data_IF_540350958757
#
_entry.id   IF_540350958757
#
_cell.length_a   1.000
_cell.length_b   1.000
_cell.length_c   1.000
_cell.angle_alpha   90.00
_cell.angle_beta   90.00
_cell.angle_gamma   90.00
#
_symmetry.space_group_name_H-M   'P 1'
#
loop_
_entity.id
_entity.type
_entity.pdbx_description
1 polymer ?
#
# COMPACT_ATOMS: atom_id res chain seq x y z
N UNK A 1 -26.51 -50.66 -26.24
CA UNK A 1 -25.87 -49.72 -24.48
C UNK A 1 -24.84 -48.78 -24.47
N UNK A 2 -24.44 -47.92 -25.75
CA UNK A 2 -23.52 -46.98 -26.19
C UNK A 2 -24.34 -45.35 -26.53
N UNK A 3 -25.13 -44.93 -25.82
CA UNK A 3 -25.74 -44.01 -26.06
C UNK A 3 -25.58 -42.63 -24.86
N UNK A 4 -25.58 -43.14 -23.44
CA UNK A 4 -25.93 -42.47 -22.33
C UNK A 4 -24.44 -41.33 -21.56
N UNK A 5 -22.90 -42.08 -22.01
CA UNK A 5 -21.37 -41.15 -21.56
C UNK A 5 -21.65 -39.58 -22.05
N UNK A 6 -22.11 -39.00 -23.67
CA UNK A 6 -21.82 -37.87 -23.86
C UNK A 6 -22.79 -36.71 -23.22
N UNK A 7 -23.37 -36.51 -22.04
CA UNK A 7 -24.65 -35.76 -22.00
C UNK A 7 -24.27 -34.68 -20.42
N UNK A 8 -22.99 -35.69 -19.77
CA UNK A 8 -22.94 -35.16 -18.73
C UNK A 8 -21.46 -34.26 -18.63
N UNK A 9 -21.01 -34.26 -19.51
CA UNK A 9 -19.74 -33.60 -19.84
C UNK A 9 -19.79 -32.19 -20.27
N UNK A 10 -20.66 -31.86 -21.13
CA UNK A 10 -21.48 -30.38 -21.29
C UNK A 10 -22.10 -29.83 -20.41
N UNK A 11 -22.95 -30.12 -19.42
CA UNK A 11 -23.62 -29.39 -18.65
C UNK A 11 -22.08 -29.31 -17.30
N UNK A 12 -21.07 -29.53 -17.30
CA UNK A 12 -20.44 -29.20 -16.12
C UNK A 12 -19.35 -28.21 -16.94
N UNK A 13 -19.25 -28.13 -17.99
CA UNK A 13 -18.64 -26.87 -18.32
C UNK A 13 -18.97 -25.92 -18.74
N UNK A 14 -20.88 -25.63 -18.58
CA UNK A 14 -21.40 -24.61 -18.00
C UNK A 14 -21.55 -23.99 -16.41
N UNK A 15 -21.81 -25.15 -16.00
CA UNK A 15 -21.61 -24.81 -14.39
C UNK A 15 -20.28 -23.91 -13.66
N UNK A 16 -19.15 -24.68 -14.90
CA UNK A 16 -17.91 -23.76 -14.14
C UNK A 16 -17.69 -22.58 -14.67
N UNK A 17 -17.92 -22.24 -16.11
CA UNK A 17 -18.16 -21.22 -16.50
C UNK A 17 -18.78 -19.82 -16.10
N UNK A 18 -20.21 -20.20 -15.81
CA UNK A 18 -21.12 -19.41 -14.93
C UNK A 18 -20.80 -18.69 -13.46
N UNK A 19 -20.01 -19.91 -12.55
CA UNK A 19 -19.31 -19.64 -11.16
C UNK A 19 -18.55 -19.09 -11.70
N UNK A 20 -17.05 -18.54 -12.30
CA UNK A 20 -16.32 -17.62 -12.59
C UNK A 20 -16.73 -16.34 -12.53
N UNK A 21 -17.81 -16.41 -13.51
CA UNK A 21 -18.53 -14.84 -14.43
C UNK A 21 -18.64 -14.60 -13.30
N UNK A 22 -19.91 -15.37 -12.48
CA UNK A 22 -20.54 -14.43 -11.15
C UNK A 22 -19.58 -13.57 -9.72
N UNK A 23 -18.66 -14.44 -9.67
CA UNK A 23 -17.37 -13.53 -9.05
C UNK A 23 -16.81 -12.85 -9.29
N UNK A 24 -16.56 -12.11 -10.66
CA UNK A 24 -16.21 -11.22 -11.19
C UNK A 24 -17.66 -9.85 -11.15
N UNK A 25 -18.82 -10.17 -10.49
CA UNK A 25 -19.88 -9.44 -10.67
C UNK A 25 -19.84 -8.75 -9.52
N UNK A 26 -18.27 -8.16 -8.57
CA UNK A 26 -18.95 -7.39 -7.55
C UNK A 26 -18.70 -5.79 -8.17
N UNK A 27 -19.48 -5.41 -7.73
CA UNK A 27 -20.10 -4.02 -8.21
C UNK A 27 -19.33 -3.10 -7.63
N UNK A 28 -18.60 -2.90 -8.15
CA UNK A 28 -17.65 -1.51 -7.90
C UNK A 28 -18.16 -0.26 -8.40
N UNK A 29 -18.46 0.48 -7.30
CA UNK A 29 -19.19 1.64 -7.66
C UNK A 29 -17.96 2.16 -7.99
N UNK A 30 -17.56 2.15 -9.19
CA UNK A 30 -16.24 3.11 -9.83
C UNK A 30 -16.85 4.18 -10.31
N UNK A 31 -16.32 5.31 -9.75
CA UNK A 31 -16.67 6.81 -9.73
C UNK A 31 -16.37 7.07 -11.32
N UNK A 32 -16.69 7.67 -12.03
CA UNK A 32 -16.29 8.03 -13.21
C UNK A 32 -15.14 8.49 -13.32
N UNK A 33 -14.30 7.51 -14.28
CA UNK A 33 -12.89 7.61 -14.42
C UNK A 33 -12.47 9.59 -14.80
N UNK A 34 -13.38 9.87 -15.74
CA UNK A 34 -13.46 11.45 -16.12
C UNK A 34 -13.61 12.17 -14.37
N UNK A 35 -14.21 11.39 -13.57
CA UNK A 35 -14.24 12.71 -12.26
C UNK A 35 -12.98 12.97 -11.79
N UNK A 36 -12.15 11.63 -11.18
CA UNK A 36 -10.99 11.65 -10.69
C UNK A 36 -9.66 12.31 -11.75
N UNK A 37 -10.02 11.86 -12.90
CA UNK A 37 -8.74 13.10 -13.88
C UNK A 37 -9.10 14.48 -13.40
N UNK A 38 -10.79 15.13 -13.43
CA UNK A 38 -10.33 16.30 -13.08
C UNK A 38 -10.40 16.61 -11.90
N UNK A 39 -10.25 16.19 -10.79
CA UNK A 39 -9.92 16.32 -9.53
C UNK A 39 -8.59 16.27 -9.59
N UNK A 40 -7.87 15.33 -9.83
CA UNK A 40 -6.11 15.32 -10.11
C UNK A 40 -5.54 16.82 -10.59
N UNK A 41 -6.44 16.79 -11.97
CA UNK A 41 -6.13 18.08 -12.71
C UNK A 41 -5.92 19.56 -11.97
N UNK A 42 -7.24 19.61 -11.12
CA UNK A 42 -7.57 20.90 -10.29
C UNK A 42 -6.53 20.74 -9.21
N UNK A 43 -6.08 19.90 -8.60
CA UNK A 43 -5.36 19.87 -7.87
C UNK A 43 -3.70 20.14 -7.77
N UNK A 44 -3.55 19.78 -9.33
CA UNK A 44 -2.30 20.45 -10.03
C UNK A 44 -2.30 21.74 -10.45
N UNK A 45 -3.39 21.95 -10.51
CA UNK A 45 -3.47 23.68 -11.36
C UNK A 45 -3.34 24.77 -9.68
N UNK A 46 -4.02 24.30 -8.39
CA UNK A 46 -3.83 24.62 -6.98
C UNK A 46 -3.17 24.76 -6.51
N UNK A 47 -2.29 23.63 -7.09
CA UNK A 47 -0.57 23.75 -5.94
C UNK A 47 0.20 24.48 -7.17
N UNK A 48 -0.16 24.45 -7.96
CA UNK A 48 0.67 25.51 -9.12
C UNK A 48 0.57 27.09 -8.61
N UNK A 49 -0.74 27.26 -8.64
CA UNK A 49 -1.38 28.80 -8.13
C UNK A 49 -0.90 29.11 -6.59
N UNK A 50 -0.72 27.96 -5.65
CA UNK A 50 -0.63 28.06 -4.25
C UNK A 50 0.82 29.00 -3.89
N UNK A 51 0.34 30.10 -2.99
CA UNK A 51 1.30 31.04 -2.08
C UNK A 51 1.40 31.66 -1.05
N UNK A 52 0.49 30.33 -0.11
CA UNK A 52 0.29 30.46 1.73
C UNK A 52 0.26 28.77 1.76
N UNK A 53 0.50 28.10 3.01
CA UNK A 53 0.08 26.79 3.17
C UNK A 53 -0.93 26.21 3.44
N UNK A 54 -1.97 27.50 3.45
CA UNK A 54 -3.58 27.07 2.83
C UNK A 54 -3.88 26.91 1.68
N UNK A 55 -3.71 27.34 0.51
CA UNK A 55 -3.61 27.21 -0.41
C UNK A 55 -2.82 25.61 -0.67
N UNK A 56 -1.75 25.30 -0.52
CA UNK A 56 -1.60 24.19 -0.69
C UNK A 56 -2.49 22.90 0.01
N UNK A 57 -2.51 23.26 1.22
CA UNK A 57 -3.86 22.08 1.91
C UNK A 57 -4.95 22.18 1.39
N UNK A 58 -5.20 23.53 -0.22
CA UNK A 58 -6.53 23.09 -0.26
C UNK A 58 -6.18 22.05 -2.05
N UNK A 59 -4.61 22.26 -2.20
CA UNK A 59 -4.31 20.98 -3.32
C UNK A 59 -4.52 19.43 -2.64
N UNK A 60 -4.40 20.06 -1.33
CA UNK A 60 -4.36 18.00 -0.59
C UNK A 60 -5.76 17.48 -0.29
N UNK A 61 -6.36 18.08 -0.08
CA UNK A 61 -7.63 18.24 -0.37
C UNK A 61 -8.74 17.22 -1.11
N UNK A 62 -7.94 17.88 -2.69
CA UNK A 62 -8.55 17.58 -4.18
C UNK A 62 -7.84 15.61 -4.00
N UNK A 63 -6.66 15.76 -3.62
CA UNK A 63 -6.26 14.68 -3.78
C UNK A 63 -6.57 13.87 -2.94
N UNK A 64 -6.91 14.12 -1.30
CA UNK A 64 -7.39 13.23 -0.60
C UNK A 64 -8.67 12.57 -0.62
N UNK A 65 -9.37 13.70 -1.79
CA UNK A 65 -11.32 12.82 -2.24
C UNK A 65 -11.14 11.71 -3.26
N UNK A 66 -9.77 12.01 -3.98
CA UNK A 66 -9.32 10.72 -5.03
C UNK A 66 -9.16 9.72 -4.17
N UNK A 67 -8.00 9.66 -3.26
CA UNK A 67 -8.09 8.77 -2.17
C UNK A 67 -9.07 8.06 -1.58
N UNK A 68 -10.53 8.66 -1.16
CA UNK A 68 -11.29 8.57 -0.32
C UNK A 68 -12.73 7.89 -1.73
N UNK A 69 -12.66 7.30 -2.45
CA UNK A 69 -13.05 6.74 -3.43
C UNK A 69 -12.58 5.23 -3.34
N UNK A 70 -11.16 5.20 -3.04
CA UNK A 70 -10.69 4.46 -2.94
C UNK A 70 -9.74 3.90 -4.14
N UNK A 71 -9.18 4.55 -4.69
CA UNK A 71 -8.48 4.97 -6.00
C UNK A 71 -6.94 5.39 -5.34
N UNK A 72 -6.06 4.22 -5.22
CA UNK A 72 -4.96 4.50 -4.57
C UNK A 72 -3.71 4.81 -5.96
N UNK A 73 -3.08 5.27 -6.17
CA UNK A 73 -2.10 5.92 -7.19
C UNK A 73 -0.88 6.75 -6.34
N UNK A 74 0.39 6.34 -7.32
CA UNK A 74 1.66 6.71 -7.18
C UNK A 74 1.61 7.91 -7.61
N UNK A 75 1.12 8.68 -8.35
CA UNK A 75 1.04 9.39 -8.33
C UNK A 75 0.18 10.98 -7.46
N UNK A 76 -0.79 10.41 -6.87
CA UNK A 76 -1.60 10.79 -6.00
C UNK A 76 -1.00 10.93 -4.65
N UNK A 77 -0.76 9.79 -3.92
CA UNK A 77 0.16 9.90 -3.03
C UNK A 77 1.57 10.99 -3.01
N UNK A 78 2.09 11.24 -4.11
CA UNK A 78 3.17 11.77 -4.44
C UNK A 78 2.78 13.34 -4.21
N UNK A 79 2.38 13.90 -4.97
CA UNK A 79 1.32 15.30 -5.08
C UNK A 79 0.94 15.18 -3.54
N UNK A 80 0.29 14.96 -3.19
CA UNK A 80 -0.36 14.51 -1.86
C UNK A 80 1.07 14.92 -0.84
N UNK A 81 2.32 14.22 -1.07
CA UNK A 81 3.20 14.55 -0.51
C UNK A 81 4.04 15.81 -0.56
N UNK A 82 3.96 15.95 -1.60
CA UNK A 82 4.12 17.65 -1.80
C UNK A 82 3.56 18.79 -1.60
N UNK A 83 2.00 18.57 -1.36
CA UNK A 83 1.39 19.12 -1.08
C UNK A 83 1.34 19.36 0.74
N UNK A 84 1.29 18.86 1.20
CA UNK A 84 1.74 19.08 2.66
C UNK A 84 3.30 19.67 3.06
N UNK A 85 4.13 18.59 2.10
CA UNK A 85 5.39 19.41 2.67
C UNK A 85 5.62 20.94 2.77
N UNK A 86 4.74 21.38 1.47
CA UNK A 86 4.65 22.89 0.83
C UNK A 86 3.72 23.30 2.08
N UNK A 87 2.91 22.73 2.07
CA UNK A 87 2.19 23.28 3.78
C UNK A 87 2.72 23.48 5.03
N UNK A 88 4.45 22.61 5.37
CA UNK A 88 4.53 22.57 6.54
C UNK A 88 4.24 20.96 7.10
N UNK A 89 3.35 20.76 6.91
CA UNK A 89 2.86 19.26 7.65
C UNK A 89 3.97 17.89 7.24
N UNK A 90 4.90 17.77 7.99
CA UNK A 90 6.01 17.22 7.22
C UNK A 90 5.18 15.43 7.64
N UNK A 91 4.77 15.58 8.82
CA UNK A 91 4.57 14.08 9.39
C UNK A 91 3.31 13.45 8.07
N UNK A 92 2.44 14.38 7.69
CA UNK A 92 1.72 13.66 6.59
C UNK A 92 2.52 14.09 5.38
N UNK A 93 3.26 14.51 5.10
CA UNK A 93 4.41 14.16 3.83
C UNK A 93 4.90 13.05 3.62
N UNK A 94 5.49 12.75 4.70
CA UNK A 94 6.87 11.91 5.01
C UNK A 94 5.43 10.31 5.02
N UNK A 95 4.28 9.98 5.34
CA UNK A 95 3.46 9.44 5.11
C UNK A 95 3.08 9.03 3.73
N UNK A 96 2.87 10.12 2.90
CA UNK A 96 2.58 10.34 1.63
C UNK A 96 3.71 10.14 0.46
N UNK A 97 4.83 9.70 0.94
CA UNK A 97 5.48 9.87 0.41
C UNK A 97 5.84 8.07 0.41
N UNK A 98 5.81 7.69 1.26
CA UNK A 98 5.87 6.02 2.19
C UNK A 98 4.62 5.21 1.30
N UNK A 99 3.90 6.02 1.36
CA UNK A 99 2.91 5.21 0.54
C UNK A 99 2.76 5.32 -0.81
N UNK A 100 3.40 6.35 -1.29
CA UNK A 100 3.97 6.32 -2.59
C UNK A 100 4.89 5.40 -3.37
N UNK A 101 6.07 5.00 -2.80
CA UNK A 101 7.00 4.25 -2.67
C UNK A 101 6.86 2.87 -3.31
N UNK A 102 6.04 1.84 -2.88
CA UNK A 102 5.28 0.72 -3.66
C UNK A 102 5.24 0.94 -4.87
N UNK A 103 4.56 2.12 -5.65
CA UNK A 103 3.96 2.07 -6.95
C UNK A 103 5.37 2.98 -7.44
N UNK A 104 6.05 3.43 -6.86
CA UNK A 104 7.12 4.45 -7.98
C UNK A 104 8.54 4.08 -6.99
N UNK A 105 8.72 2.37 -7.28
CA UNK A 105 10.15 2.13 -5.91
C UNK A 105 11.15 2.49 -6.38
N UNK A 106 11.37 2.95 -8.05
CA UNK A 106 12.96 3.35 -8.36
C UNK A 106 13.01 5.02 -8.63
N UNK A 107 12.09 5.75 -8.47
CA UNK A 107 11.51 7.43 -8.64
C UNK A 107 12.68 8.39 -7.06
N UNK A 108 14.06 8.59 -8.19
CA UNK A 108 14.59 9.11 -7.11
C UNK A 108 14.25 10.56 -7.08
N UNK A 109 13.42 11.00 -7.65
CA UNK A 109 12.22 12.50 -7.20
C UNK A 109 11.70 12.40 -5.90
N UNK A 110 10.80 11.20 -5.79
CA UNK A 110 10.04 10.51 -4.63
C UNK A 110 10.89 9.92 -3.51
N UNK A 111 12.30 9.76 -3.75
CA UNK A 111 13.29 9.52 -2.69
C UNK A 111 13.90 10.71 -2.23
N UNK A 112 14.27 11.60 -2.95
CA UNK A 112 14.71 12.90 -2.56
C UNK A 112 13.93 13.62 -1.79
N UNK A 113 12.56 13.98 -2.34
CA UNK A 113 12.04 14.47 -1.59
C UNK A 113 11.16 14.08 0.24
N UNK A 114 11.49 12.65 0.22
CA UNK A 114 11.27 12.06 1.19
C UNK A 114 12.43 12.04 1.79
N UNK A 115 13.77 12.31 2.06
CA UNK A 115 14.55 12.48 2.69
C UNK A 115 14.59 14.19 2.91
N UNK A 116 14.33 14.89 2.13
CA UNK A 116 13.87 16.64 2.29
C UNK A 116 12.72 16.30 3.41
N UNK A 117 11.51 15.69 3.28
CA UNK A 117 10.90 16.25 4.74
C UNK A 117 11.39 15.57 5.45
N UNK A 118 11.74 14.61 5.84
CA UNK A 118 12.57 13.76 7.07
C UNK A 118 13.90 14.79 7.44
N UNK A 119 14.80 15.43 6.73
CA UNK A 119 15.13 16.48 7.26
C UNK A 119 14.60 17.33 7.99
N UNK A 120 13.91 17.71 7.64
CA UNK A 120 12.61 19.24 7.96
C UNK A 120 11.75 18.59 9.24
N UNK A 121 11.37 17.13 9.54
CA UNK A 121 10.47 16.98 10.53
C UNK A 121 11.11 17.35 11.87
N UNK A 122 10.96 17.84 12.57
CA UNK A 122 11.27 18.15 13.96
C UNK A 122 11.33 16.87 14.72
N UNK A 123 10.58 15.80 14.44
CA UNK A 123 10.42 14.57 15.44
C UNK A 123 11.20 13.29 14.51
N UNK A 124 11.58 13.61 13.81
CA UNK A 124 12.74 12.71 13.45
C UNK A 124 13.67 11.93 14.43
N UNK A 125 13.19 10.47 14.29
CA UNK A 125 13.29 9.37 14.67
C UNK A 125 14.39 8.47 13.81
N UNK A 126 14.73 7.43 14.63
CA UNK A 126 15.57 6.15 13.56
C UNK A 126 14.81 5.61 12.41
N UNK A 127 14.89 5.42 11.32
CA UNK A 127 13.66 4.25 10.77
C UNK A 127 13.85 3.08 11.37
N UNK A 128 12.22 2.77 11.45
CA UNK A 128 11.99 1.47 11.91
C UNK A 128 12.32 0.71 11.61
N UNK A 129 13.02 -0.61 12.00
CA UNK A 129 14.10 -1.88 11.51
C UNK A 129 12.94 -2.50 10.26
N UNK A 130 14.09 -2.89 9.12
CA UNK A 130 13.63 -3.20 7.78
C UNK A 130 12.96 -4.82 8.38
N UNK A 131 12.30 -5.36 7.99
CA UNK A 131 12.13 -7.18 8.13
C UNK A 131 13.39 -7.35 7.66
N UNK A 132 14.10 -8.76 8.22
CA UNK A 132 14.75 -9.48 8.03
C UNK A 132 15.12 -10.13 6.34
N UNK A 133 13.57 -10.23 5.95
CA UNK A 133 13.37 -10.92 4.90
C UNK A 133 13.91 -9.69 3.60
N UNK A 134 13.70 -8.67 3.99
CA UNK A 134 13.84 -7.46 2.36
C UNK A 134 15.22 -7.99 2.24
N UNK A 135 16.00 -8.06 2.69
CA UNK A 135 17.66 -8.53 2.44
C UNK A 135 17.44 -9.78 1.54
N UNK A 136 16.71 -10.77 1.60
CA UNK A 136 16.47 -12.28 1.10
C UNK A 136 15.99 -11.74 -0.47
N UNK A 137 14.66 -10.55 -0.32
CA UNK A 137 14.11 -10.31 -1.35
C UNK A 137 14.36 -8.59 -2.32
N UNK A 138 15.71 -9.07 -2.40
CA UNK A 138 16.48 -7.98 -3.10
C UNK A 138 15.88 -7.23 -4.55
N UNK A 139 15.05 -8.19 -4.96
CA UNK A 139 14.42 -7.62 -6.28
C UNK A 139 13.03 -6.88 -6.10
N UNK A 140 12.78 -6.71 -4.80
CA UNK A 140 11.35 -6.61 -4.19
C UNK A 140 11.22 -4.95 -4.93
N UNK A 141 12.47 -4.22 -4.72
CA UNK A 141 12.18 -2.62 -5.42
C UNK A 141 12.45 -2.44 -7.16
N UNK A 142 12.27 -4.01 -7.64
CA UNK A 142 12.61 -3.96 -9.49
C UNK A 142 11.10 -3.44 -10.09
N UNK A 143 10.30 -3.89 -9.35
CA UNK A 143 8.61 -3.65 -10.11
C UNK A 143 7.86 -3.10 -8.44
N UNK A 144 6.71 -2.27 -9.66
CA UNK A 144 6.09 -1.47 -8.40
C UNK A 144 5.22 -2.85 -8.16
N UNK A 145 4.18 -2.32 -7.17
CA UNK A 145 3.38 -3.00 -6.17
C UNK A 145 2.31 -3.70 -6.99
N UNK A 146 1.96 -3.01 -7.75
CA UNK A 146 0.45 -3.25 -8.91
C UNK A 146 1.28 -4.20 -10.17
N UNK A 147 2.43 -3.99 -10.39
CA UNK A 147 3.02 -4.55 -11.34
C UNK A 147 3.30 -6.34 -10.89
N UNK A 148 3.84 -6.71 -9.74
CA UNK A 148 3.96 -7.68 -9.14
C UNK A 148 3.18 -8.37 -8.79
N UNK A 149 1.58 -7.93 -8.40
CA UNK A 149 0.77 -8.66 -8.48
C UNK A 149 -0.37 -9.17 -9.96
N UNK A 150 0.18 -8.11 -10.74
CA UNK A 150 -0.60 -8.62 -12.59
C UNK A 150 0.71 -9.96 -12.92
N UNK A 151 2.11 -9.89 -12.25
CA UNK A 151 2.97 -10.80 -12.73
C UNK A 151 2.72 -12.06 -12.25
N UNK A 152 2.79 -12.03 -10.81
CA UNK A 152 1.68 -13.11 -9.74
C UNK A 152 0.97 -13.76 -10.44
N UNK A 153 -0.13 -13.24 -10.48
CA UNK A 153 -1.39 -13.81 -11.67
C UNK A 153 -1.15 -14.01 -13.20
N UNK A 154 -0.85 -13.37 -13.56
CA UNK A 154 -0.11 -14.07 -15.06
C UNK A 154 0.82 -15.49 -15.00
N UNK A 155 1.79 -15.58 -14.08
CA UNK A 155 2.38 -16.93 -13.88
C UNK A 155 1.64 -18.08 -13.11
N UNK A 156 0.04 -17.69 -12.33
CA UNK A 156 -0.44 -18.88 -12.22
C UNK A 156 -1.14 -19.18 -13.36
N UNK A 157 -1.93 -18.23 -13.84
CA UNK A 157 -2.37 -18.34 -15.30
C UNK A 157 -1.62 -19.28 -16.14
N UNK A 158 0.18 -18.81 -16.72
CA UNK A 158 0.46 -19.36 -17.20
C UNK A 158 0.62 -20.80 -16.85
N UNK A 159 1.31 -21.08 -15.27
CA UNK A 159 1.16 -22.56 -14.48
C UNK A 159 -0.27 -23.52 -14.99
N UNK A 160 -1.44 -23.03 -15.12
CA UNK A 160 -2.71 -23.85 -15.26
C UNK A 160 -2.74 -23.92 -16.31
N UNK A 161 -2.20 -23.37 -17.79
CA UNK A 161 -2.34 -23.46 -19.14
C UNK A 161 -0.89 -24.16 -19.26
N UNK A 162 0.32 -24.44 -18.71
CA UNK A 162 1.08 -25.21 -19.28
C UNK A 162 0.68 -26.63 -18.47
N UNK A 163 0.03 -26.65 -17.08
CA UNK A 163 -0.45 -27.94 -16.95
C UNK A 163 -1.60 -28.47 -17.66
N UNK A 164 -2.42 -27.79 -17.97
CA UNK A 164 -3.60 -28.76 -18.67
C UNK A 164 -3.07 -28.82 -20.38
N UNK A 165 -1.87 -28.59 -21.15
CA UNK A 165 -1.01 -28.74 -21.60
C UNK A 165 -0.57 -29.91 -21.60
N UNK A 166 -0.03 -30.08 -20.49
CA UNK A 166 0.91 -31.66 -19.83
C UNK A 166 -0.10 -32.64 -20.50
N UNK A 167 -1.39 -32.21 -19.76
CA UNK A 167 -2.60 -33.89 -19.86
C UNK A 167 -2.81 -34.07 -21.27
N UNK A 168 -3.11 -32.99 -21.98
CA UNK A 168 -3.58 -33.32 -23.67
C UNK A 168 -2.19 -33.68 -23.96
N UNK A 169 -1.08 -33.08 -24.30
CA UNK A 169 -0.21 -33.51 -25.08
C UNK A 169 0.74 -34.68 -24.50
N UNK A 170 0.91 -35.23 -23.54
CA UNK A 170 1.13 -35.86 -22.36
C UNK A 170 2.65 -35.90 -22.33
N UNK A 171 3.16 -34.62 -22.69
CA UNK A 171 4.84 -34.17 -22.51
C UNK A 171 5.13 -33.25 -20.74
N UNK A 172 6.16 -34.01 -20.16
CA UNK A 172 6.64 -34.05 -18.78
C UNK A 172 7.45 -32.51 -18.91
N UNK A 173 8.01 -32.46 -20.23
CA UNK A 173 8.28 -31.15 -20.09
C UNK A 173 7.59 -30.02 -19.83
N UNK A 174 6.41 -30.01 -20.53
CA UNK A 174 5.52 -28.91 -19.94
C UNK A 174 4.90 -28.80 -18.52
N UNK A 175 5.00 -29.98 -17.44
CA UNK A 175 4.78 -30.23 -16.08
C UNK A 175 5.93 -29.59 -15.44
N UNK A 176 7.33 -29.45 -16.23
CA UNK A 176 8.31 -28.52 -15.35
C UNK A 176 8.06 -27.11 -15.45
N UNK A 177 8.04 -27.05 -16.73
CA UNK A 177 7.32 -25.05 -16.69
C UNK A 177 6.23 -24.37 -15.94
N UNK A 178 4.90 -25.68 -15.87
CA UNK A 178 3.81 -25.44 -15.37
C UNK A 178 4.58 -25.32 -13.48
N UNK A 179 5.00 -25.97 -12.98
CA UNK A 179 5.73 -25.74 -11.76
C UNK A 179 6.83 -24.75 -11.83
N UNK A 180 7.09 -24.41 -12.59
CA UNK A 180 8.37 -23.10 -12.48
C UNK A 180 7.66 -21.92 -12.25
N UNK A 181 6.31 -21.39 -13.10
CA UNK A 181 5.63 -20.57 -13.65
C UNK A 181 4.80 -20.46 -12.54
N UNK A 182 4.65 -21.63 -11.78
CA UNK A 182 4.07 -21.44 -10.61
C UNK A 182 4.50 -20.74 -8.87
N UNK A 183 5.26 -21.61 -9.23
CA UNK A 183 6.69 -20.98 -7.77
C UNK A 183 7.27 -19.70 -8.41
N UNK A 184 7.76 -18.98 -9.59
CA UNK A 184 7.68 -18.28 -9.68
C UNK A 184 6.51 -16.55 -9.45
N UNK A 185 5.06 -17.18 -9.53
CA UNK A 185 3.91 -16.06 -9.42
C UNK A 185 3.42 -16.23 -8.11
N UNK A 186 3.87 -17.66 -7.59
CA UNK A 186 3.19 -17.75 -6.04
C UNK A 186 4.62 -16.53 -4.95
N UNK A 187 6.30 -16.70 -5.75
CA UNK A 187 7.28 -16.22 -4.99
C UNK A 187 6.37 -14.36 -4.95
N UNK A 188 6.30 -14.18 -6.25
CA UNK A 188 5.91 -12.68 -6.31
C UNK A 188 4.80 -12.10 -5.30
N UNK A 189 3.52 -13.40 -5.57
CA UNK A 189 2.28 -12.64 -4.91
C UNK A 189 3.00 -12.75 -3.34
N UNK A 190 3.76 -13.77 -2.65
CA UNK A 190 3.36 -13.93 -1.56
C UNK A 190 4.54 -12.32 -1.04
N UNK A 191 5.33 -12.28 -1.81
CA UNK A 191 6.46 -11.07 -1.71
C UNK A 191 5.70 -9.57 -1.89
N UNK A 192 4.82 -9.39 -2.42
CA UNK A 192 3.64 -8.66 -2.90
C UNK A 192 2.79 -8.22 -1.49
N UNK A 193 2.25 -9.60 -0.35
CA UNK A 193 1.55 -9.55 0.15
C UNK A 193 2.28 -9.38 1.64
N UNK A 194 3.67 -9.65 1.62
CA UNK A 194 4.31 -9.03 2.68
C UNK A 194 4.33 -8.06 3.02
N UNK A 195 5.21 -7.54 1.76
CA UNK A 195 5.35 -5.82 1.46
C UNK A 195 3.96 -5.20 2.01
N UNK A 196 2.78 -5.55 1.21
CA UNK A 196 1.99 -5.16 1.70
C UNK A 196 1.34 -4.86 3.51
N UNK A 197 1.27 -6.24 4.22
CA UNK A 197 1.81 -6.12 5.66
C UNK A 197 2.63 -5.30 6.39
N UNK A 198 3.61 -5.20 6.10
CA UNK A 198 4.39 -4.30 6.59
C UNK A 198 4.34 -2.42 6.85
N UNK A 199 3.49 -2.36 5.42
CA UNK A 199 3.09 -1.14 5.59
C UNK A 199 2.20 -0.56 6.41
N UNK A 200 1.05 -1.79 6.11
CA UNK A 200 -0.06 -1.54 7.48
C UNK A 200 0.19 -0.98 8.77
N UNK A 201 1.54 -1.40 9.23
CA UNK A 201 2.03 -1.64 10.28
C UNK A 201 2.37 -0.04 10.72
N UNK A 202 2.55 1.11 9.55
CA UNK A 202 3.41 1.77 10.28
C UNK A 202 2.97 3.10 10.30
N UNK A 203 2.70 4.11 11.25
CA UNK A 203 2.23 5.43 11.67
C UNK A 203 3.22 6.36 11.76
N UNK A 204 3.15 7.43 11.43
CA UNK A 204 3.85 8.74 11.73
C UNK A 204 2.72 10.21 12.74
N UNK A 205 3.68 10.58 13.65
CA UNK A 205 3.23 11.50 14.48
C UNK A 205 3.08 12.75 13.59
N UNK A 206 1.99 13.21 13.51
CA UNK A 206 0.91 14.75 12.83
C UNK A 206 1.34 15.69 13.53
N UNK A 207 1.01 15.72 15.16
CA UNK A 207 1.55 17.25 15.81
C UNK A 207 2.26 16.37 17.22
N UNK A 208 2.68 17.78 18.09
CA UNK A 208 3.41 17.10 19.16
C UNK A 208 2.47 17.10 20.07
N UNK A 209 2.63 15.48 20.71
CA UNK A 209 2.17 15.23 21.49
C UNK A 209 2.88 14.04 22.54
N UNK A 210 2.51 13.78 23.44
CA UNK A 210 2.91 12.57 24.69
C UNK A 210 2.59 11.29 24.81
N UNK A 211 3.60 10.55 24.80
CA UNK A 211 2.96 8.98 24.48
C UNK A 211 2.74 8.57 25.66
N UNK A 212 1.92 7.71 26.05
CA UNK A 212 1.29 7.37 27.37
C UNK A 212 1.47 5.79 27.50
N UNK A 213 1.57 5.53 28.91
CA UNK A 213 2.10 4.17 29.25
C UNK A 213 0.87 3.04 29.33
N UNK A 214 -0.55 3.88 29.28
CA UNK A 214 -2.07 3.13 29.05
C UNK A 214 -2.83 4.02 28.02
N UNK A 215 -3.50 3.23 28.40
CA UNK A 215 -4.96 3.96 27.16
C UNK A 215 -6.19 5.10 28.23
N UNK A 216 -5.48 6.23 28.80
CA UNK A 216 -5.98 6.78 29.57
C UNK A 216 -5.54 8.26 29.64
N UNK A 217 -6.22 9.37 30.19
CA UNK A 217 -5.64 11.02 30.52
C UNK A 217 -5.06 10.52 31.92
N UNK A 218 -5.17 10.06 32.92
CA UNK A 218 -4.26 9.69 33.47
C UNK A 218 -3.15 8.65 34.00
N UNK A 219 -2.77 8.31 33.17
CA UNK A 219 -1.60 7.05 32.94
C UNK A 219 -0.19 8.35 32.95
N UNK A 220 0.46 7.54 33.30
CA UNK A 220 1.96 8.32 33.34
C UNK A 220 2.29 8.51 32.10
N UNK A 221 3.84 9.48 31.69
CA UNK A 221 4.12 9.46 30.29
C UNK A 221 4.82 8.67 30.09
N UNK A 222 4.97 7.39 28.95
CA UNK A 222 5.83 6.88 28.14
C UNK A 222 7.34 7.32 28.45
N UNK A 223 7.92 8.55 27.60
CA UNK A 223 8.79 9.13 27.40
C UNK A 223 8.84 10.09 28.46
N UNK A 224 9.95 10.82 28.50
CA UNK A 224 10.36 12.11 29.14
C UNK A 224 10.30 13.28 28.19
N UNK A 225 9.94 13.05 26.56
CA UNK A 225 9.90 14.14 25.97
C UNK A 225 8.70 13.73 24.94
N UNK A 226 7.92 14.79 24.48
CA UNK A 226 6.94 14.55 23.56
C UNK A 226 7.59 14.41 22.47
N UNK A 227 6.91 13.67 21.71
CA UNK A 227 6.97 13.30 20.52
C UNK A 227 6.77 14.35 18.72
N UNK A 228 7.11 14.41 18.30
CA UNK A 228 7.04 15.77 17.43
C UNK A 228 6.51 15.46 16.02
N UNK A 229 6.29 16.35 15.34
CA UNK A 229 5.22 16.08 14.06
C UNK A 229 6.93 15.24 12.87
N UNK A 230 6.32 14.44 12.10
CA UNK A 230 7.67 13.33 11.63
C UNK A 230 7.78 11.96 11.98
N UNK A 231 7.58 11.63 13.68
CA UNK A 231 8.16 10.89 14.19
C UNK A 231 7.69 9.99 13.85
N UNK A 232 8.41 8.26 13.15
CA UNK A 232 7.74 7.48 12.40
C UNK A 232 7.74 6.25 13.66
N UNK A 233 6.97 5.61 13.70
CA UNK A 233 6.65 4.36 14.53
C UNK A 233 6.03 2.89 13.55
N UNK A 234 5.97 1.91 14.32
CA UNK A 234 5.55 0.64 14.08
C UNK A 234 4.23 0.84 15.35
N UNK A 235 3.15 0.38 14.37
CA UNK A 235 1.79 -0.37 14.91
C UNK A 235 1.79 -1.12 15.53
N UNK A 236 1.81 -1.63 16.85
CA UNK A 236 1.71 -2.93 17.35
C UNK A 236 -0.17 -3.27 17.55
N UNK A 237 -0.55 -2.23 18.25
CA UNK A 237 -1.87 -2.87 18.83
C UNK A 237 -2.91 -1.41 18.27
N UNK A 238 -4.07 -1.23 18.12
CA UNK A 238 -4.89 -0.25 18.54
C UNK A 238 -6.64 -0.26 18.54
N UNK A 239 -6.97 0.51 19.03
CA UNK A 239 -8.43 0.58 20.16
C UNK A 239 -9.04 1.85 19.48
N UNK A 240 -10.36 1.77 19.62
CA UNK A 240 -10.98 3.07 19.41
C UNK A 240 -10.48 4.69 18.95
N UNK A 241 -9.43 4.89 20.17
CA UNK A 241 -9.41 5.88 20.10
C UNK A 241 -7.97 6.70 20.57
N UNK A 242 -6.94 4.81 20.59
CA UNK A 242 -5.49 4.79 21.25
C UNK A 242 -4.56 3.87 20.08
N UNK A 243 -3.70 4.44 19.66
CA UNK A 243 -2.72 3.47 18.90
C UNK A 243 -1.28 3.11 19.54
N UNK A 244 -1.03 1.77 19.87
CA UNK A 244 -0.27 1.40 20.99
C UNK A 244 1.19 1.05 19.74
N UNK A 245 2.31 1.93 19.79
CA UNK A 245 3.07 1.81 18.79
C UNK A 245 4.78 1.82 19.59
N UNK A 246 5.58 1.06 18.50
CA UNK A 246 7.17 0.94 18.77
C UNK A 246 8.00 2.36 18.39
N UNK A 247 8.32 3.01 18.85
CA UNK A 247 9.10 4.08 18.36
C UNK A 247 10.75 4.02 18.63
N UNK A 248 10.87 3.85 17.34
CA UNK A 248 12.54 3.45 17.30
C UNK A 248 13.59 3.65 18.22
N UNK A 249 14.33 3.18 18.96
CA UNK A 249 15.40 4.29 20.25
C UNK A 249 14.78 4.99 21.43
N UNK A 250 13.92 5.09 21.45
CA UNK A 250 12.60 5.53 22.68
C UNK A 250 12.50 4.38 23.36
N UNK A 251 11.49 3.63 22.52
CA UNK A 251 10.59 2.19 23.16
C UNK A 251 9.30 2.03 22.73
N UNK A 252 8.08 1.60 23.30
CA UNK A 252 6.81 1.44 23.47
C UNK A 252 6.05 2.64 24.26
N UNK A 253 4.69 2.92 23.33
CA UNK A 253 3.88 4.12 24.06
C UNK A 253 2.62 4.41 23.88
N UNK A 254 1.39 4.63 23.76
CA UNK A 254 0.01 4.66 23.63
C UNK A 254 -0.21 6.25 23.55
N UNK A 255 -0.33 6.34 21.98
CA UNK A 255 -0.72 7.89 21.43
C UNK A 255 -2.16 8.51 20.43
N UNK A 256 -2.87 8.92 21.33
CA UNK A 256 -3.89 9.33 20.71
C UNK A 256 -4.19 9.03 19.01
N UNK A 257 -5.03 8.18 18.58
CA UNK A 257 -5.84 8.26 17.19
C UNK A 257 -5.25 9.78 16.33
N UNK A 258 -5.97 11.05 17.52
CA UNK A 258 -6.33 12.21 16.67
C UNK A 258 -4.85 13.11 16.07
N UNK A 259 -3.51 12.68 16.59
CA UNK A 259 -2.22 13.02 16.24
C UNK A 259 -1.27 11.69 15.58
N UNK A 260 -2.45 10.50 14.79
CA UNK A 260 -1.42 9.37 14.26
C UNK A 260 -1.79 9.66 12.71
N UNK A 261 -0.79 9.96 11.84
CA UNK A 261 -1.52 9.48 10.60
C UNK A 261 -0.98 8.43 9.91
N UNK A 262 -1.75 7.34 9.40
CA UNK A 262 -1.12 5.92 8.54
C UNK A 262 -1.88 5.72 7.50
#
# INVERSE_FOLDING_TARGET
MKMLACSAGRRMQFVVTFALAALFSGSCNASDPGSRERSFVKALELFDAATSANDYLASARELESILAEGFENGAVYYNLGNAYYRAGEFGRAILNYRKAKPYRPRDTYLEANLQQALAAAPGRLSEPAMPWWTHVLFWSDWFSHPTKVRLAANGMMLAAGFFLLTVVLRRDALLLLAIAALLGGSALGLEAWLSHLSRMNRGVITAETMAQKGTGRDYEAAFDQPLKDGAEFLILSQTADWTFGHFEGIGDGWVRNEFVAR
#
